data_IF_836988346372
#
_entry.id   IF_836988346372
#
_cell.length_a   1.000
_cell.length_b   1.000
_cell.length_c   1.000
_cell.angle_alpha   90.00
_cell.angle_beta   90.00
_cell.angle_gamma   90.00
#
_symmetry.space_group_name_H-M   'P 1'
#
loop_
_entity.id
_entity.type
_entity.pdbx_description
1 polymer ?
#
# COMPACT_ATOMS: atom_id res chain seq x y z
N UNK A 1 -15.02 -3.61 39.56
CA UNK A 1 -14.36 -2.36 38.39
C UNK A 1 -14.49 -3.77 37.55
N UNK A 2 -15.38 -3.43 36.32
CA UNK A 2 -15.20 -4.64 35.12
C UNK A 2 -14.21 -3.88 33.81
N UNK A 3 -13.36 -4.09 33.80
CA UNK A 3 -12.47 -3.62 32.63
C UNK A 3 -12.85 -3.74 31.21
N UNK A 4 -13.26 -2.68 30.59
CA UNK A 4 -14.04 -2.38 29.59
C UNK A 4 -13.44 -3.27 28.27
N UNK A 5 -13.51 -3.97 27.41
CA UNK A 5 -12.59 -4.72 26.36
C UNK A 5 -12.36 -4.19 25.57
N UNK A 6 -11.27 -3.68 25.77
CA UNK A 6 -11.02 -2.48 24.05
C UNK A 6 -11.22 -3.11 23.23
N UNK A 7 -11.86 -3.33 22.06
CA UNK A 7 -11.72 -4.17 20.70
C UNK A 7 -11.19 -3.07 20.04
N UNK A 8 -9.66 -3.86 19.40
CA UNK A 8 -8.96 -2.87 18.84
C UNK A 8 -9.37 -2.91 17.33
N UNK A 9 -10.42 -1.54 16.70
CA UNK A 9 -10.60 -1.64 15.66
C UNK A 9 -9.15 -1.34 14.73
N UNK A 10 -9.32 -2.86 14.06
CA UNK A 10 -8.84 -2.91 12.96
C UNK A 10 -8.45 -1.73 12.04
N UNK A 11 -7.17 -1.04 11.63
CA UNK A 11 -7.42 0.52 11.25
C UNK A 11 -7.14 0.23 9.81
N UNK A 12 -7.23 -1.07 9.28
CA UNK A 12 -7.61 -1.09 7.96
C UNK A 12 -8.77 -0.75 7.51
N UNK A 13 -8.95 -0.12 6.09
CA UNK A 13 -10.05 0.07 5.32
C UNK A 13 -10.52 -1.34 5.42
N UNK A 14 -12.52 -1.20 5.54
CA UNK A 14 -13.06 -2.51 4.89
C UNK A 14 -12.79 -2.87 3.51
N UNK A 15 -12.47 -3.98 3.03
CA UNK A 15 -12.52 -4.58 1.98
C UNK A 15 -11.05 -4.19 1.12
N UNK A 16 -9.74 -4.04 1.90
CA UNK A 16 -8.55 -3.64 1.27
C UNK A 16 -7.84 -5.00 2.06
N UNK A 17 -8.47 -5.02 3.68
CA UNK A 17 -7.53 -5.97 3.99
C UNK A 17 -7.81 -7.43 3.40
N UNK A 18 -7.30 -7.95 1.67
CA UNK A 18 -7.28 -9.07 1.46
C UNK A 18 -6.18 -10.45 2.00
N UNK A 19 -7.12 -11.15 2.63
CA UNK A 19 -6.72 -11.85 3.72
C UNK A 19 -5.14 -12.58 2.66
N UNK A 20 -4.72 -12.36 1.71
CA UNK A 20 -3.29 -12.46 1.15
C UNK A 20 -2.96 -11.42 0.56
N UNK A 21 -2.05 -10.85 1.06
CA UNK A 21 -1.11 -9.75 -0.03
C UNK A 21 -0.37 -10.11 -0.46
N UNK A 22 -0.20 -9.57 -1.97
CA UNK A 22 0.62 -9.65 -2.88
C UNK A 22 2.10 -9.08 -2.76
N UNK A 23 3.29 -10.28 -2.57
CA UNK A 23 4.48 -9.53 -2.73
C UNK A 23 4.91 -9.14 -3.82
N UNK A 24 5.27 -7.85 -3.74
CA UNK A 24 6.15 -7.44 -4.89
C UNK A 24 7.52 -7.28 -4.90
N UNK A 25 8.32 -7.92 -5.61
CA UNK A 25 9.86 -8.12 -5.64
C UNK A 25 10.09 -6.87 -6.51
N UNK A 26 10.88 -5.85 -5.62
CA UNK A 26 12.03 -5.02 -6.29
C UNK A 26 13.30 -4.84 -6.17
N UNK A 27 14.25 -4.49 -6.47
CA UNK A 27 15.53 -4.51 -6.49
C UNK A 27 15.81 -3.49 -6.09
N UNK A 28 16.82 -3.00 -5.25
CA UNK A 28 17.03 -1.88 -3.86
C UNK A 28 16.97 -1.05 -4.80
N UNK A 29 17.01 -0.93 -5.77
CA UNK A 29 17.21 0.38 -6.81
C UNK A 29 15.76 0.70 -6.92
N UNK A 30 15.05 0.31 -7.57
CA UNK A 30 13.39 0.36 -7.50
C UNK A 30 12.72 0.32 -6.64
N UNK A 31 13.39 0.19 -4.97
CA UNK A 31 12.59 0.30 -4.23
C UNK A 31 12.86 1.48 -3.49
N UNK A 32 14.49 2.30 -3.85
CA UNK A 32 15.17 2.95 -3.54
C UNK A 32 14.22 4.95 -3.92
N UNK A 33 14.18 4.13 -5.43
CA UNK A 33 13.35 5.42 -5.74
C UNK A 33 11.90 5.32 -5.38
N UNK A 34 11.37 4.60 -5.20
CA UNK A 34 9.78 4.39 -4.54
C UNK A 34 9.72 4.96 -3.12
N UNK A 35 10.90 4.50 -2.32
CA UNK A 35 10.90 5.32 -0.86
C UNK A 35 11.20 6.70 -1.28
N UNK A 36 12.23 7.78 -1.91
CA UNK A 36 12.21 8.55 -2.49
C UNK A 36 10.81 9.50 -2.76
N UNK A 37 10.04 8.63 -3.21
CA UNK A 37 8.71 9.30 -4.15
C UNK A 37 7.19 9.36 -2.58
N UNK A 38 7.63 8.19 -2.18
CA UNK A 38 6.90 7.82 -0.67
C UNK A 38 7.26 9.21 0.27
N UNK A 39 8.11 9.85 0.59
CA UNK A 39 8.92 10.85 1.52
C UNK A 39 8.38 11.90 0.78
N UNK A 40 8.50 12.15 -0.33
CA UNK A 40 8.22 13.63 -0.75
C UNK A 40 6.46 13.95 -0.66
N UNK A 41 6.03 12.50 -1.15
CA UNK A 41 4.11 13.05 -0.97
C UNK A 41 3.79 12.48 0.52
N UNK A 42 4.74 12.21 1.75
CA UNK A 42 4.16 12.51 2.66
C UNK A 42 3.70 11.16 3.12
N UNK A 43 3.86 10.09 1.94
CA UNK A 43 3.15 8.71 2.34
C UNK A 43 3.89 7.73 2.81
N UNK A 44 3.15 6.86 3.14
CA UNK A 44 3.82 5.11 3.74
C UNK A 44 4.67 4.57 1.90
N UNK A 45 5.32 3.91 2.53
CA UNK A 45 6.11 3.19 1.24
C UNK A 45 4.81 2.02 0.66
N UNK A 46 3.85 1.24 1.03
CA UNK A 46 2.84 0.65 0.66
C UNK A 46 1.99 1.60 0.02
N UNK A 47 1.54 2.55 0.34
CA UNK A 47 0.57 3.42 -0.20
C UNK A 47 1.11 4.07 -1.36
N UNK A 48 2.43 4.77 -1.66
CA UNK A 48 3.14 4.95 -2.63
C UNK A 48 3.33 3.67 -3.87
N UNK A 49 3.72 2.44 -3.33
CA UNK A 49 3.20 1.41 -4.12
C UNK A 49 1.65 1.27 -4.59
N UNK A 50 1.37 1.24 -3.98
CA UNK A 50 -0.15 0.53 -4.72
C UNK A 50 -0.70 2.02 -5.64
N UNK A 51 -0.18 3.37 -5.64
CA UNK A 51 -0.76 4.07 -6.31
C UNK A 51 0.15 3.93 -7.32
N UNK A 52 1.43 3.79 -7.57
CA UNK A 52 2.14 3.55 -8.75
C UNK A 52 1.55 2.28 -9.52
N UNK A 53 1.26 1.48 -8.92
CA UNK A 53 0.45 0.15 -9.36
C UNK A 53 -0.72 0.50 -10.58
N UNK A 54 -1.53 1.53 -9.32
CA UNK A 54 -2.87 1.76 -9.46
C UNK A 54 -2.51 2.35 -11.31
N UNK A 55 -1.60 3.23 -11.23
CA UNK A 55 -1.21 4.20 -12.14
C UNK A 55 -0.73 3.54 -13.82
N UNK A 56 0.11 2.54 -13.62
CA UNK A 56 0.91 1.70 -14.33
C UNK A 56 -0.72 0.79 -14.92
N UNK A 57 -1.10 0.44 -13.95
CA UNK A 57 -2.81 -0.33 -14.86
C UNK A 57 -4.22 0.15 -15.46
N UNK A 58 -3.82 1.62 -15.56
CA UNK A 58 -4.50 2.46 -16.36
C UNK A 58 -3.73 2.64 -17.68
N UNK A 59 -2.58 3.16 -17.46
CA UNK A 59 -1.74 2.74 -18.80
C UNK A 59 -1.76 1.32 -19.52
N UNK A 60 -1.22 -0.15 -19.15
CA UNK A 60 -1.69 -1.06 -19.49
C UNK A 60 -2.64 -1.28 -20.53
N UNK A 61 -3.93 -1.31 -19.48
CA UNK A 61 -5.17 -1.36 -20.12
C UNK A 61 -5.37 -0.32 -21.20
N UNK A 62 -4.99 1.20 -21.38
CA UNK A 62 -5.14 1.71 -22.50
C UNK A 62 -4.63 1.57 -23.76
N UNK A 63 -3.57 0.47 -23.42
CA UNK A 63 -2.48 -0.01 -24.72
C UNK A 63 -2.89 -0.67 -25.62
N UNK A 64 -4.04 -2.03 -24.86
CA UNK A 64 -4.45 -3.63 -24.90
C UNK A 64 -6.32 -2.86 -25.91
#
# INVERSE_FOLDING_TARGET
MTQENHDQRSRLPRGIASRNPTPMRLSEDERARLAALAEKESRSLSSMARLVFLRGLESFNAEG
#
